data_IF_372917013609
#
_entry.id   IF_372917013609
#
_cell.length_a   1.000
_cell.length_b   1.000
_cell.length_c   1.000
_cell.angle_alpha   90.00
_cell.angle_beta   90.00
_cell.angle_gamma   90.00
#
_symmetry.space_group_name_H-M   'P 1'
#
loop_
_entity.id
_entity.type
_entity.pdbx_description
1 polymer ?
#
# COMPACT_ATOMS: atom_id res chain seq x y z
N UNK A 1 2.17 10.69 -15.13
CA UNK A 1 1.74 10.07 -14.27
C UNK A 1 1.38 9.25 -15.64
N UNK A 2 2.23 8.17 -16.02
CA UNK A 2 2.40 6.57 -16.90
C UNK A 2 1.94 5.76 -15.72
N UNK A 3 0.48 5.34 -16.02
CA UNK A 3 0.05 3.69 -15.55
C UNK A 3 -0.42 2.75 -16.75
N UNK A 4 0.85 1.98 -16.73
CA UNK A 4 0.23 0.74 -17.07
C UNK A 4 1.69 -0.41 -17.39
N UNK A 5 1.45 -1.62 -16.48
CA UNK A 5 1.40 -2.68 -17.16
C UNK A 5 1.07 -3.89 -16.54
N UNK A 6 -0.34 -4.36 -16.37
CA UNK A 6 -1.44 -5.02 -16.98
C UNK A 6 -2.24 -5.29 -16.22
N UNK A 7 -3.72 -5.17 -15.53
CA UNK A 7 -4.57 -5.89 -15.23
C UNK A 7 -4.59 -7.73 -15.66
N UNK A 8 -4.57 -8.57 -14.62
CA UNK A 8 -5.43 -9.50 -14.91
C UNK A 8 -6.62 -9.75 -15.30
N UNK A 9 -6.99 -10.52 -16.80
CA UNK A 9 -8.46 -10.23 -16.98
C UNK A 9 -9.10 -10.88 -16.16
N UNK A 10 -10.65 -10.65 -16.00
CA UNK A 10 -11.45 -10.57 -15.14
C UNK A 10 -11.77 -12.34 -14.59
N UNK A 11 -11.79 -12.78 -13.95
CA UNK A 11 -12.04 -13.81 -13.48
C UNK A 11 -13.58 -15.11 -13.92
N UNK A 12 -13.08 -16.02 -14.61
CA UNK A 12 -14.76 -16.61 -14.44
C UNK A 12 -14.72 -18.03 -13.87
N UNK A 13 -15.33 -18.15 -12.40
CA UNK A 13 -15.36 -19.00 -11.64
C UNK A 13 -15.58 -20.25 -12.20
N UNK A 14 -15.12 -21.25 -12.23
CA UNK A 14 -15.28 -22.59 -12.99
C UNK A 14 -15.78 -23.34 -12.20
N UNK A 15 -16.96 -24.15 -12.50
CA UNK A 15 -17.50 -25.48 -11.88
C UNK A 15 -17.03 -26.50 -12.17
N UNK A 16 -16.29 -26.82 -10.46
CA UNK A 16 -15.56 -28.26 -10.54
C UNK A 16 -16.53 -28.93 -9.13
N UNK A 17 -16.27 -30.15 -8.99
CA UNK A 17 -16.91 -31.49 -7.92
C UNK A 17 -16.55 -30.53 -6.92
N UNK A 18 -17.67 -31.08 -5.82
CA UNK A 18 -17.28 -29.86 -4.03
C UNK A 18 -15.96 -30.21 -3.70
N UNK A 19 -15.67 -29.68 -3.34
CA UNK A 19 -13.97 -29.39 -2.39
C UNK A 19 -14.19 -30.05 -1.92
N UNK A 20 -12.66 -31.05 -1.05
CA UNK A 20 -12.82 -30.95 0.18
C UNK A 20 -12.84 -30.10 1.40
N UNK A 21 -13.26 -30.64 2.42
CA UNK A 21 -13.66 -29.21 3.17
C UNK A 21 -13.72 -29.68 4.59
N UNK A 22 -12.41 -29.53 5.54
CA UNK A 22 -12.78 -29.26 6.87
C UNK A 22 -13.55 -29.12 7.60
N UNK A 23 -14.44 -27.86 7.05
CA UNK A 23 -15.58 -27.43 7.92
C UNK A 23 -16.79 -28.51 8.06
N UNK A 24 -17.23 -28.13 9.16
CA UNK A 24 -18.35 -28.65 9.48
C UNK A 24 -19.80 -28.55 8.27
N UNK A 25 -19.87 -29.70 7.84
CA UNK A 25 -21.18 -29.62 6.59
C UNK A 25 -22.35 -29.09 6.98
N UNK A 26 -22.70 -28.56 8.25
CA UNK A 26 -23.66 -28.18 8.33
C UNK A 26 -23.53 -26.12 8.30
N UNK A 27 -22.04 -25.73 8.70
CA UNK A 27 -21.63 -24.78 7.93
C UNK A 27 -21.42 -24.38 6.43
N UNK A 28 -21.37 -25.40 6.19
CA UNK A 28 -21.10 -25.30 4.38
C UNK A 28 -22.60 -24.98 3.36
N UNK A 29 -23.36 -25.56 4.35
CA UNK A 29 -24.87 -25.85 3.87
C UNK A 29 -25.53 -24.68 4.05
N UNK A 30 -25.45 -24.28 5.18
CA UNK A 30 -25.60 -22.60 5.87
C UNK A 30 -25.09 -21.81 4.70
N UNK A 31 -23.87 -21.88 4.32
CA UNK A 31 -23.05 -20.64 3.35
C UNK A 31 -23.40 -20.72 1.98
N UNK A 32 -23.73 -21.85 1.53
CA UNK A 32 -24.65 -22.30 0.07
C UNK A 32 -25.66 -21.55 -0.02
N UNK A 33 -26.80 -21.52 1.32
CA UNK A 33 -27.94 -21.18 1.37
C UNK A 33 -28.07 -19.93 1.20
N UNK A 34 -26.90 -19.25 2.54
CA UNK A 34 -26.72 -17.71 2.76
C UNK A 34 -26.51 -17.09 1.46
N UNK A 35 -25.38 -17.67 0.60
CA UNK A 35 -25.04 -16.90 -0.77
C UNK A 35 -26.06 -17.03 -1.71
N UNK A 36 -27.17 -17.98 -2.26
CA UNK A 36 -28.05 -18.51 -3.10
C UNK A 36 -29.17 -17.38 -2.83
N UNK A 37 -29.30 -17.11 -1.54
CA UNK A 37 -30.24 -15.98 -1.19
C UNK A 37 -29.94 -14.80 -1.16
N UNK A 38 -28.58 -14.42 -1.22
CA UNK A 38 -27.56 -13.07 -1.54
C UNK A 38 -28.40 -13.04 -3.51
N UNK A 39 -27.74 -13.89 -4.19
CA UNK A 39 -27.33 -13.65 -5.49
C UNK A 39 -29.00 -13.65 -6.40
N UNK A 40 -30.14 -13.79 -5.76
CA UNK A 40 -31.11 -13.89 -5.91
C UNK A 40 -31.95 -12.61 -5.86
N UNK A 41 -31.47 -11.81 -4.76
CA UNK A 41 -31.58 -10.69 -4.59
C UNK A 41 -31.75 -9.39 -5.89
N UNK A 42 -32.49 -8.99 -5.85
CA UNK A 42 -32.75 -8.30 -7.40
C UNK A 42 -32.75 -6.48 -6.74
N UNK A 43 -32.49 -6.00 -5.94
CA UNK A 43 -32.04 -5.13 -5.10
C UNK A 43 -30.72 -4.41 -5.37
N UNK A 44 -29.80 -5.47 -5.36
CA UNK A 44 -28.37 -5.40 -5.60
C UNK A 44 -27.87 -5.85 -6.95
N UNK A 45 -26.56 -5.31 -7.20
CA UNK A 45 -26.06 -5.71 -8.56
C UNK A 45 -25.82 -7.03 -8.61
N UNK A 46 -26.01 -7.58 -9.53
CA UNK A 46 -25.55 -8.82 -10.26
C UNK A 46 -23.32 -9.56 -10.07
N UNK A 47 -23.09 -8.17 -10.42
CA UNK A 47 -21.77 -8.19 -10.33
C UNK A 47 -21.24 -8.12 -8.65
N UNK A 48 -22.22 -7.66 -8.07
CA UNK A 48 -21.69 -8.07 -6.63
C UNK A 48 -20.65 -9.09 -5.94
N UNK A 49 -19.82 -8.96 -5.88
CA UNK A 49 -18.75 -10.43 -4.67
C UNK A 49 -19.12 -10.44 -3.92
N UNK A 50 -19.75 -11.79 -3.75
CA UNK A 50 -20.11 -12.42 -2.52
C UNK A 50 -19.19 -13.90 -1.96
N UNK A 51 -18.46 -13.58 -1.03
CA UNK A 51 -18.00 -15.24 -1.01
C UNK A 51 -18.02 -15.06 0.67
N UNK A 52 -18.18 -16.53 1.12
CA UNK A 52 -18.05 -17.11 2.19
C UNK A 52 -17.22 -18.07 2.55
N UNK A 53 -16.30 -18.71 1.90
CA UNK A 53 -15.45 -19.61 1.51
C UNK A 53 -14.22 -19.49 0.57
N UNK A 54 -12.96 -19.68 0.82
CA UNK A 54 -12.16 -19.83 0.10
C UNK A 54 -11.22 -21.24 -0.02
N UNK A 55 -10.63 -21.34 -0.77
CA UNK A 55 -9.94 -23.05 -1.10
C UNK A 55 -8.46 -22.39 -0.21
N UNK A 56 -7.61 -23.33 0.88
CA UNK A 56 -6.76 -23.20 1.14
C UNK A 56 -5.41 -23.34 0.40
N UNK A 57 -4.18 -23.44 0.51
CA UNK A 57 -3.23 -23.90 -0.32
C UNK A 57 -2.90 -25.21 -0.55
N UNK A 58 -3.74 -26.18 0.62
CA UNK A 58 -3.98 -27.77 0.34
C UNK A 58 -5.13 -27.80 -0.30
N UNK A 59 -5.77 -26.75 -1.09
CA UNK A 59 -7.29 -27.47 -1.81
C UNK A 59 -8.72 -27.43 -1.22
N UNK A 60 -8.27 -27.61 0.18
CA UNK A 60 -9.47 -27.46 1.43
C UNK A 60 -10.26 -26.20 1.37
N UNK A 61 -12.14 -26.55 1.49
CA UNK A 61 -12.40 -25.25 1.43
C UNK A 61 -12.98 -24.16 2.89
N UNK A 62 -12.32 -23.44 2.84
CA UNK A 62 -12.62 -22.87 4.59
C UNK A 62 -13.07 -21.79 4.69
N UNK A 63 -13.55 -21.74 5.87
CA UNK A 63 -14.61 -20.67 6.19
C UNK A 63 -13.53 -19.66 6.00
N UNK A 64 -14.16 -18.31 5.67
CA UNK A 64 -12.99 -17.07 5.29
C UNK A 64 -12.81 -16.70 6.35
N UNK A 65 -13.34 -16.41 7.47
CA UNK A 65 -13.05 -15.40 9.40
C UNK A 65 -12.03 -16.23 10.14
N UNK A 66 -12.01 -17.59 9.33
CA UNK A 66 -11.00 -18.01 9.90
C UNK A 66 -9.02 -17.64 9.78
N UNK A 67 -9.38 -17.66 8.43
CA UNK A 67 -8.10 -17.10 7.89
C UNK A 67 -7.71 -15.49 8.70
N UNK A 68 -8.54 -14.55 9.85
CA UNK A 68 -8.14 -13.74 10.70
C UNK A 68 -8.40 -14.52 11.96
N UNK A 69 -7.21 -13.99 13.13
CA UNK A 69 -7.10 -13.86 14.26
C UNK A 69 -7.39 -12.49 15.13
N UNK A 70 -8.54 -12.96 15.92
CA UNK A 70 -9.10 -11.25 16.63
C UNK A 70 -7.88 -10.81 16.94
N UNK A 71 -6.71 -11.42 17.55
CA UNK A 71 -5.79 -10.80 18.53
C UNK A 71 -5.15 -9.84 17.66
N UNK A 72 -4.73 -9.76 15.99
CA UNK A 72 -4.11 -9.39 15.44
C UNK A 72 -2.58 -10.29 15.45
N UNK A 73 -1.60 -10.27 14.53
CA UNK A 73 -0.30 -10.73 14.72
C UNK A 73 1.03 -9.63 14.21
N UNK A 74 1.62 -9.91 15.51
CA UNK A 74 2.73 -9.00 15.90
C UNK A 74 3.59 -8.57 14.68
N UNK A 75 3.90 -6.90 13.91
CA UNK A 75 4.75 -6.93 13.17
C UNK A 75 5.99 -6.66 13.76
N UNK A 76 6.67 -7.07 12.58
CA UNK A 76 8.38 -7.13 12.77
C UNK A 76 8.70 -6.16 13.56
N UNK A 77 10.37 -6.78 14.15
CA UNK A 77 11.00 -5.94 15.03
C UNK A 77 11.17 -4.55 14.61
N UNK A 78 11.10 -2.98 14.78
CA UNK A 78 11.29 -1.60 14.30
C UNK A 78 12.77 -1.62 13.84
N UNK A 79 13.93 -2.58 14.45
CA UNK A 79 15.90 -2.50 14.50
C UNK A 79 15.13 -3.26 12.96
N UNK A 80 14.64 -4.08 12.50
CA UNK A 80 14.35 -4.66 11.03
C UNK A 80 14.48 -3.27 9.69
N UNK A 81 13.83 -2.78 10.38
CA UNK A 81 13.56 -1.45 9.45
C UNK A 81 14.44 -0.23 8.78
N UNK A 82 14.33 0.32 7.55
CA UNK A 82 15.31 1.26 7.68
C UNK A 82 15.01 2.36 8.36
N UNK A 83 13.83 2.87 8.48
CA UNK A 83 13.33 3.80 9.07
C UNK A 83 13.52 4.05 10.96
N UNK A 84 14.22 2.38 11.23
CA UNK A 84 15.22 2.81 12.49
C UNK A 84 16.81 2.72 12.32
N UNK A 85 17.42 2.10 11.07
CA UNK A 85 19.03 2.50 11.26
C UNK A 85 19.00 3.29 10.88
N UNK A 86 18.40 4.39 10.16
CA UNK A 86 18.82 5.45 9.58
C UNK A 86 18.61 6.48 10.61
N UNK A 87 18.42 6.35 11.71
CA UNK A 87 18.08 7.33 12.90
C UNK A 87 19.61 7.04 14.02
N UNK A 88 20.33 5.90 14.03
CA UNK A 88 21.17 5.49 14.13
C UNK A 88 22.63 6.47 13.70
N UNK A 89 22.40 6.10 12.66
CA UNK A 89 23.78 6.79 12.32
C UNK A 89 23.19 8.41 12.35
N UNK A 90 22.68 9.19 12.36
CA UNK A 90 22.37 10.21 13.15
C UNK A 90 22.91 10.81 14.58
N UNK A 91 22.25 9.79 15.15
CA UNK A 91 22.13 10.02 16.90
C UNK A 91 23.72 9.35 17.68
N UNK A 92 25.21 9.28 16.70
CA UNK A 92 26.56 9.49 17.10
C UNK A 92 27.28 10.68 17.85
N UNK A 93 26.42 11.51 17.63
CA UNK A 93 26.97 13.54 17.64
C UNK A 93 25.97 14.01 19.28
N UNK A 94 25.23 13.45 19.85
CA UNK A 94 24.46 13.84 21.28
C UNK A 94 23.51 12.62 21.53
N UNK A 95 23.52 12.07 22.27
CA UNK A 95 22.71 11.73 23.84
C UNK A 95 23.34 10.68 24.89
N UNK A 96 23.25 12.03 26.07
CA UNK A 96 23.72 10.83 27.23
C UNK A 96 22.22 10.11 27.35
N UNK A 97 22.32 8.54 27.85
CA UNK A 97 21.15 7.82 28.58
C UNK A 97 20.18 8.29 29.25
N UNK A 98 19.27 8.41 28.69
CA UNK A 98 17.91 9.28 29.31
C UNK A 98 16.59 8.01 28.78
N UNK A 99 16.22 6.78 29.41
CA UNK A 99 15.14 6.55 29.45
C UNK A 99 14.67 5.37 27.85
N UNK A 100 15.03 4.12 28.31
CA UNK A 100 14.24 2.88 28.06
C UNK A 100 12.87 3.15 28.03
N UNK A 101 12.14 3.39 26.95
CA UNK A 101 10.66 3.13 27.33
C UNK A 101 10.67 1.78 26.92
N UNK A 102 10.22 0.97 27.68
CA UNK A 102 9.96 -0.34 27.85
C UNK A 102 8.70 -0.34 26.84
N UNK A 103 8.56 0.22 25.65
CA UNK A 103 7.26 0.24 24.70
C UNK A 103 8.17 -1.23 23.98
N UNK A 104 7.13 -2.11 23.08
CA UNK A 104 7.52 -2.65 22.42
C UNK A 104 8.15 -2.34 20.97
N UNK A 105 9.44 -2.95 20.42
CA UNK A 105 10.10 -2.16 19.48
C UNK A 105 9.66 -2.99 18.42
N UNK A 106 8.60 -2.54 17.86
CA UNK A 106 7.85 -3.08 16.42
C UNK A 106 7.72 -2.12 15.69
N UNK A 107 7.81 -2.59 14.17
CA UNK A 107 7.00 -1.76 13.45
C UNK A 107 6.00 -0.51 13.37
N UNK A 108 6.27 0.56 12.93
CA UNK A 108 5.15 1.57 13.17
C UNK A 108 3.96 0.79 11.87
N UNK A 109 3.03 1.90 11.81
CA UNK A 109 1.63 1.69 10.77
C UNK A 109 2.59 1.68 9.21
N UNK A 110 2.93 3.01 8.83
CA UNK A 110 4.11 3.08 7.29
C UNK A 110 4.93 2.28 7.52
N UNK A 111 5.94 1.45 8.50
CA UNK A 111 6.79 0.74 8.23
C UNK A 111 6.32 -0.65 7.66
N UNK A 112 4.72 -1.15 8.42
CA UNK A 112 3.84 -2.30 8.09
C UNK A 112 3.15 -2.00 6.78
N UNK A 113 2.77 -1.28 6.23
CA UNK A 113 2.01 -0.81 5.07
C UNK A 113 3.25 -0.89 4.06
N UNK A 114 4.45 0.08 4.23
CA UNK A 114 5.25 -0.19 3.02
C UNK A 114 6.48 -1.46 3.21
N UNK A 115 6.28 -2.29 4.40
CA UNK A 115 7.07 -3.94 4.06
C UNK A 115 5.78 -4.52 3.43
N UNK A 116 4.81 -4.94 3.58
CA UNK A 116 3.58 -5.62 2.98
C UNK A 116 3.69 -5.62 1.75
N UNK A 117 3.64 -4.04 1.10
CA UNK A 117 3.45 -3.45 -0.29
C UNK A 117 4.76 -4.03 -0.89
N UNK A 118 6.17 -4.30 -0.60
CA UNK A 118 6.75 -4.63 -0.88
C UNK A 118 7.55 -6.05 -1.15
N UNK A 119 6.31 -7.14 -0.44
CA UNK A 119 6.15 -8.39 -1.11
C UNK A 119 6.03 -8.48 -2.10
N UNK A 120 6.47 -9.42 -3.21
CA UNK A 120 6.02 -9.49 -4.89
C UNK A 120 4.71 -9.85 -5.14
N UNK A 121 3.96 -8.91 -5.58
CA UNK A 121 2.55 -9.59 -6.13
C UNK A 121 2.72 -10.44 -6.98
N UNK A 122 2.10 -11.48 -7.20
CA UNK A 122 2.50 -12.89 -8.03
C UNK A 122 0.77 -13.52 -8.01
N UNK A 123 -0.54 -12.98 -9.18
CA UNK A 123 -1.33 -13.61 -8.89
C UNK A 123 -1.29 -15.37 -9.14
N UNK A 124 -2.39 -15.59 -8.28
CA UNK A 124 -2.01 -17.33 -8.20
C UNK A 124 -3.13 -17.50 -9.79
N UNK A 125 -3.27 -17.39 -10.41
CA UNK A 125 -3.73 -17.19 -11.99
C UNK A 125 -2.53 -17.68 -12.70
N UNK A 126 -1.17 -17.20 -12.61
CA UNK A 126 0.20 -16.94 -13.25
C UNK A 126 0.83 -18.45 -12.70
N UNK A 127 0.38 -19.24 -11.61
CA UNK A 127 0.98 -20.16 -10.91
C UNK A 127 0.25 -21.48 -10.96
N UNK A 128 -1.09 -21.21 -10.67
CA UNK A 128 -1.89 -22.30 -11.10
C UNK A 128 -2.97 -21.98 -11.62
N UNK A 129 -3.37 -22.62 -13.15
CA UNK A 129 -4.70 -22.36 -13.11
C UNK A 129 -5.88 -22.40 -13.02
N UNK A 130 -6.58 -21.20 -12.55
CA UNK A 130 -8.11 -21.31 -12.25
C UNK A 130 -8.19 -21.32 -10.71
N UNK A 131 -7.35 -21.35 -9.73
CA UNK A 131 -7.77 -21.54 -8.13
C UNK A 131 -7.10 -20.36 -7.51
N UNK A 132 -8.15 -19.23 -6.94
CA UNK A 132 -7.81 -18.22 -5.78
C UNK A 132 -7.86 -18.62 -4.63
N UNK A 133 -6.12 -19.23 -4.10
CA UNK A 133 -6.00 -19.76 -2.61
C UNK A 133 -5.56 -19.00 -2.19
N UNK A 134 -6.31 -19.26 -0.64
CA UNK A 134 -5.88 -18.33 0.42
C UNK A 134 -4.87 -18.98 1.22
N UNK A 135 -3.60 -17.97 1.85
CA UNK A 135 -2.56 -18.91 2.41
C UNK A 135 -2.83 -18.12 4.38
N UNK A 136 -2.10 -18.68 4.60
CA UNK A 136 -1.74 -17.93 6.44
C UNK A 136 -0.67 -16.82 6.18
N UNK A 137 -0.57 -15.84 7.32
CA UNK A 137 0.39 -15.06 7.14
C UNK A 137 1.69 -15.48 7.24
N UNK A 138 2.44 -16.92 7.98
CA UNK A 138 3.52 -17.97 8.26
C UNK A 138 3.40 -17.97 6.49
N UNK A 139 2.61 -18.40 5.83
CA UNK A 139 2.66 -19.44 4.49
C UNK A 139 3.06 -18.07 3.56
N UNK A 140 2.41 -16.97 3.31
CA UNK A 140 2.78 -15.93 2.57
C UNK A 140 3.99 -15.52 3.41
N UNK A 141 4.63 -14.92 4.77
CA UNK A 141 6.08 -14.66 4.92
C UNK A 141 7.26 -16.08 4.51
N UNK A 142 6.86 -17.21 4.26
CA UNK A 142 7.72 -17.79 4.00
C UNK A 142 8.13 -18.13 2.10
N UNK A 143 6.95 -18.21 1.52
CA UNK A 143 6.56 -18.15 0.16
C UNK A 143 7.11 -16.67 -0.62
N UNK A 144 6.69 -15.31 0.04
CA UNK A 144 7.40 -14.03 -0.34
C UNK A 144 6.55 -13.59 -1.22
N UNK A 145 5.73 -14.48 -1.93
CA UNK A 145 4.89 -13.87 -2.97
C UNK A 145 3.21 -14.47 -2.75
N UNK A 146 2.46 -13.15 -3.45
CA UNK A 146 1.08 -13.75 -3.41
C UNK A 146 0.75 -12.68 -3.74
N UNK A 147 -0.80 -12.12 -3.88
CA UNK A 147 -2.12 -11.58 -4.40
C UNK A 147 -3.00 -10.77 -3.09
N UNK A 148 -3.84 -10.47 -3.69
CA UNK A 148 -4.70 -9.05 -3.07
C UNK A 148 -4.61 -9.78 -1.79
N UNK A 149 -5.56 -10.97 -1.23
CA UNK A 149 -5.64 -11.64 -0.24
C UNK A 149 -4.42 -11.86 1.28
N UNK A 150 -3.63 -12.73 0.19
CA UNK A 150 -2.14 -12.36 1.45
C UNK A 150 -1.87 -10.81 2.05
N UNK A 151 -1.83 -10.39 1.11
CA UNK A 151 -1.48 -8.64 1.42
C UNK A 151 -2.13 -7.87 2.78
N UNK A 152 -3.64 -8.40 2.05
CA UNK A 152 -4.99 -7.60 3.18
C UNK A 152 -4.71 -8.46 4.19
N UNK A 153 -4.89 -9.87 4.16
CA UNK A 153 -4.72 -10.79 5.07
C UNK A 153 -3.63 -10.08 6.19
N UNK A 154 -2.34 -10.02 6.15
CA UNK A 154 -1.01 -9.36 6.50
C UNK A 154 -1.49 -8.13 7.13
N UNK A 155 -1.81 -7.50 6.44
CA UNK A 155 -2.09 -5.54 6.68
C UNK A 155 -2.79 -5.92 7.61
N UNK A 156 -4.18 -6.70 7.61
CA UNK A 156 -5.05 -6.42 9.02
C UNK A 156 -4.79 -7.26 9.83
N UNK A 157 -3.77 -7.81 9.96
CA UNK A 157 -3.56 -8.40 11.31
C UNK A 157 -2.30 -7.31 12.08
N UNK A 158 -1.61 -6.71 10.86
CA UNK A 158 -0.66 -5.77 11.65
C UNK A 158 -1.43 -4.20 12.39
N UNK A 159 -2.55 -3.91 11.80
CA UNK A 159 -2.85 -3.15 11.89
C UNK A 159 -3.90 -3.34 13.31
N UNK A 160 -4.37 -4.60 13.28
CA UNK A 160 -5.38 -5.38 14.80
C UNK A 160 -4.55 -5.24 15.66
N UNK A 161 -2.98 -5.78 15.53
CA UNK A 161 -2.25 -5.86 16.96
C UNK A 161 -2.02 -4.11 17.11
N UNK A 162 -1.26 -3.65 16.19
CA UNK A 162 -1.07 -2.16 16.50
C UNK A 162 -2.70 -1.26 17.25
N UNK A 163 -3.72 -1.62 16.61
CA UNK A 163 -4.69 -1.30 17.39
C UNK A 163 -4.93 -1.47 18.74
N UNK A 164 -4.65 -2.86 19.30
CA UNK A 164 -4.77 -3.36 20.37
C UNK A 164 -3.95 -2.95 21.68
N UNK A 165 -2.71 -2.85 21.37
CA UNK A 165 -1.19 -2.52 21.86
C UNK A 165 -1.07 -0.75 21.88
N UNK A 166 -2.36 -0.26 21.79
CA UNK A 166 -2.72 1.15 21.46
C UNK A 166 -1.48 2.24 20.57
N UNK A 167 -0.87 1.54 19.50
CA UNK A 167 0.41 2.05 18.41
C UNK A 167 -0.21 2.36 17.02
N UNK A 168 -1.20 1.72 17.19
CA UNK A 168 -1.88 2.43 16.07
C UNK A 168 -2.56 4.39 16.27
N UNK A 169 -1.47 5.17 15.58
CA UNK A 169 -1.82 6.72 15.53
C UNK A 169 -2.65 7.37 13.86
N UNK A 170 -4.08 7.67 14.22
CA UNK A 170 -4.38 8.57 13.50
C UNK A 170 -4.22 9.35 13.34
N UNK A 171 -3.90 10.46 11.83
CA UNK A 171 -3.64 11.89 12.02
C UNK A 171 -5.16 12.33 12.20
N UNK A 172 -5.27 13.40 13.27
CA UNK A 172 -6.65 14.22 13.09
C UNK A 172 -6.83 15.04 12.21
N UNK A 173 -8.10 15.03 11.76
CA UNK A 173 -8.27 16.00 10.21
C UNK A 173 -8.93 17.31 11.25
N UNK A 174 -8.27 18.25 10.70
CA UNK A 174 -8.79 19.79 11.50
C UNK A 174 -9.92 19.83 11.44
N UNK A 175 -10.61 19.70 12.35
CA UNK A 175 -12.40 20.13 12.29
C UNK A 175 -12.44 21.71 11.94
N UNK A 176 -13.51 22.00 11.48
CA UNK A 176 -13.94 22.78 10.68
C UNK A 176 -14.48 24.06 11.07
N UNK A 177 -13.36 25.31 10.68
CA UNK A 177 -14.36 26.50 11.10
C UNK A 177 -15.68 26.49 10.69
N UNK A 178 -16.34 26.45 11.72
CA UNK A 178 -17.71 27.09 11.32
C UNK A 178 -18.25 27.59 13.39
N UNK A 179 -18.21 28.87 13.49
CA UNK A 179 -18.37 29.92 14.35
C UNK A 179 -18.36 30.80 13.79
N UNK A 180 -19.14 31.72 12.64
CA UNK A 180 -19.32 32.55 12.22
C UNK A 180 -20.46 33.04 12.44
N UNK A 181 -21.56 33.59 13.34
CA UNK A 181 -22.45 33.49 13.53
C UNK A 181 -21.91 35.65 14.21
N UNK A 182 -22.54 35.78 14.09
CA UNK A 182 -22.90 37.67 14.26
C UNK A 182 -21.31 38.32 15.24
N UNK A 183 -21.11 40.03 14.55
CA UNK A 183 -21.89 40.97 14.23
C UNK A 183 -21.71 42.30 13.62
N UNK A 184 -23.16 42.67 13.22
CA UNK A 184 -23.36 43.92 13.02
C UNK A 184 -22.66 44.92 13.26
N UNK A 185 -22.09 45.92 13.02
CA UNK A 185 -22.04 47.72 13.59
C UNK A 185 -21.46 48.16 14.67
N UNK A 186 -20.21 48.66 14.42
CA UNK A 186 -19.40 49.89 14.88
C UNK A 186 -18.48 50.26 15.83
N UNK A 187 -18.11 51.19 15.86
CA UNK A 187 -16.93 51.50 16.72
C UNK A 187 -15.67 51.30 16.51
N UNK A 188 -15.00 52.66 15.94
CA UNK A 188 -13.01 52.88 15.62
C UNK A 188 -12.67 52.85 16.93
N UNK A 189 -11.43 52.17 17.18
CA UNK A 189 -9.92 52.59 17.76
C UNK A 189 -9.63 52.55 18.77
N UNK A 190 -8.44 52.71 19.43
CA UNK A 190 -7.36 52.04 19.00
C UNK A 190 -6.03 51.50 20.03
N UNK A 191 -5.51 50.64 19.86
CA UNK A 191 -4.21 50.50 20.36
C UNK A 191 -3.57 49.56 21.12
N UNK A 192 -2.75 48.63 20.35
CA UNK A 192 -1.60 48.60 20.92
C UNK A 192 -0.94 47.07 20.36
N UNK A 193 0.30 47.39 19.37
CA UNK A 193 1.13 46.25 18.88
C UNK A 193 1.80 45.65 20.02
N UNK A 194 1.98 44.66 20.31
CA UNK A 194 2.87 43.24 20.75
C UNK A 194 2.90 42.31 19.52
N UNK A 195 4.32 42.20 19.42
CA UNK A 195 4.30 40.83 17.78
C UNK A 195 4.07 39.42 18.72
N UNK A 196 3.10 38.84 17.98
CA UNK A 196 2.94 37.43 18.37
C UNK A 196 4.07 36.25 17.09
N UNK A 197 4.98 36.21 17.72
CA UNK A 197 5.41 34.74 17.39
C UNK A 197 4.39 34.11 16.66
N UNK A 198 4.62 33.45 15.58
CA UNK A 198 4.27 32.08 15.06
C UNK A 198 5.02 31.08 15.87
N UNK A 199 3.60 30.66 16.86
CA UNK A 199 3.86 29.39 17.56
C UNK A 199 3.53 28.08 16.61
N UNK A 200 4.32 27.40 16.20
CA UNK A 200 4.14 26.14 15.17
C UNK A 200 3.27 25.16 16.24
N UNK A 201 2.05 24.90 16.13
CA UNK A 201 1.24 24.12 16.54
C UNK A 201 1.61 22.67 16.17
N UNK A 202 2.57 22.05 17.60
CA UNK A 202 3.01 20.30 17.29
C UNK A 202 1.66 20.01 17.24
N UNK A 203 1.56 19.03 15.62
CA UNK A 203 -0.10 18.04 16.16
C UNK A 203 0.71 17.26 17.55
N UNK A 204 -0.58 16.91 17.96
CA UNK A 204 -0.84 16.11 19.12
C UNK A 204 -1.46 15.03 18.82
N UNK A 205 -0.40 14.07 18.89
CA UNK A 205 -1.18 12.44 18.62
C UNK A 205 -2.12 12.45 19.75
N UNK A 206 -3.25 11.88 19.80
CA UNK A 206 -3.97 11.14 20.57
C UNK A 206 -4.31 9.51 20.56
N UNK A 207 -4.73 9.15 21.74
CA UNK A 207 -4.66 7.77 21.61
C UNK A 207 -6.29 6.93 20.77
N UNK A 208 -6.07 5.83 20.17
CA UNK A 208 -7.42 5.50 19.56
C UNK A 208 -8.28 4.69 20.12
N UNK A 209 -9.16 5.21 20.89
CA UNK A 209 -10.17 4.40 21.19
C UNK A 209 -11.64 4.62 20.09
N UNK A 210 -11.41 3.67 19.24
CA UNK A 210 -13.01 3.57 18.04
C UNK A 210 -12.11 3.35 17.01
N UNK A 211 -11.07 2.27 16.70
CA UNK A 211 -11.02 2.21 15.34
C UNK A 211 -11.01 0.66 15.46
N UNK A 212 -12.24 -0.11 13.86
CA UNK A 212 -12.51 -1.55 13.29
C UNK A 212 -11.60 -1.59 12.11
N UNK A 213 -11.14 -2.81 11.74
CA UNK A 213 -10.61 -2.88 10.90
C UNK A 213 -11.83 -4.00 10.23
N UNK A 214 -12.07 -4.30 9.05
CA UNK A 214 -12.71 -4.89 8.08
C UNK A 214 -11.48 -5.60 7.00
N UNK A 215 -11.06 -7.06 6.27
CA UNK A 215 -11.67 -7.34 5.36
C UNK A 215 -12.15 -7.42 4.47
N UNK A 216 -12.09 -6.29 2.98
CA UNK A 216 -12.83 -5.87 2.43
C UNK A 216 -13.11 -6.66 1.01
N UNK A 217 -13.93 -7.98 0.51
CA UNK A 217 -13.84 -8.46 -0.84
C UNK A 217 -14.68 -7.54 -1.31
N UNK A 218 -14.27 -7.36 -2.78
CA UNK A 218 -14.78 -5.71 -3.59
C UNK A 218 -14.37 -6.22 -5.19
N UNK A 219 -14.73 -5.23 -6.01
CA UNK A 219 -14.35 -5.30 -7.23
C UNK A 219 -14.03 -3.55 -7.01
N UNK A 220 -12.51 -3.67 -7.79
CA UNK A 220 -11.56 -2.44 -8.18
C UNK A 220 -11.36 -2.28 -9.49
N UNK A 221 -10.52 -0.97 -9.82
CA UNK A 221 -10.50 -1.01 -11.24
C UNK A 221 -8.70 -0.45 -10.86
N UNK A 222 -7.85 -0.89 -11.40
CA UNK A 222 -8.34 -1.93 -12.74
C UNK A 222 -7.81 -3.86 -12.36
N UNK A 223 -7.97 -4.06 -10.83
CA UNK A 223 -7.73 -5.12 -10.54
C UNK A 223 -8.55 -5.99 -10.78
N UNK A 224 -10.38 -5.65 -10.46
CA UNK A 224 -11.12 -6.93 -10.57
C UNK A 224 -11.89 -7.14 -9.40
N UNK A 225 -12.19 -8.40 -8.92
CA UNK A 225 -12.33 -9.10 -8.24
C UNK A 225 -10.64 -8.90 -7.09
N UNK A 226 -11.16 -8.44 -5.66
CA UNK A 226 -10.28 -8.10 -5.33
C UNK A 226 -10.31 -7.73 -3.53
N UNK A 227 -8.98 -8.09 -2.74
CA UNK A 227 -9.52 -7.33 -0.91
C UNK A 227 -8.39 -6.36 -0.59
N UNK A 228 -9.30 -5.89 0.52
CA UNK A 228 -8.87 -4.64 0.42
C UNK A 228 -9.03 -4.48 2.24
N UNK A 229 -8.38 -3.50 2.59
CA UNK A 229 -7.98 -3.63 4.46
C UNK A 229 -9.41 -2.07 4.43
N UNK A 230 -10.57 -2.62 5.13
CA UNK A 230 -10.94 -1.33 5.58
C UNK A 230 -11.16 -0.78 7.03
N UNK A 231 -10.17 0.42 7.13
CA UNK A 231 -10.33 1.18 8.65
C UNK A 231 -11.65 1.77 8.75
N UNK A 232 -12.26 1.75 9.73
CA UNK A 232 -13.80 2.75 10.36
C UNK A 232 -12.99 3.35 11.73
N UNK A 233 -13.01 4.40 11.58
CA UNK A 233 -12.55 5.29 12.79
C UNK A 233 -14.46 5.41 13.55
N UNK A 234 -14.71 4.87 15.06
CA UNK A 234 -15.82 5.07 15.11
C UNK A 234 -15.43 6.39 16.15
N UNK A 235 -16.33 7.42 15.78
CA UNK A 235 -16.05 8.69 16.83
C UNK A 235 -16.67 10.17 16.01
N UNK A 236 -17.01 11.31 16.70
CA UNK A 236 -17.65 12.43 15.92
C UNK A 236 -16.85 12.92 14.80
N UNK A 237 -17.42 12.52 13.67
CA UNK A 237 -16.22 13.09 12.41
C UNK A 237 -15.55 11.56 11.61
N UNK A 238 -16.11 10.43 12.27
CA UNK A 238 -15.44 9.43 11.93
C UNK A 238 -15.25 9.41 10.56
N UNK A 239 -13.59 8.80 9.81
CA UNK A 239 -13.24 8.71 8.36
C UNK A 239 -13.15 7.18 8.73
N UNK A 240 -13.49 7.04 7.01
CA UNK A 240 -13.83 5.39 6.81
C UNK A 240 -12.19 5.16 5.50
N UNK A 241 -10.80 4.77 5.72
CA UNK A 241 -9.65 4.69 5.26
C UNK A 241 -10.04 3.16 3.82
N UNK A 242 -9.53 3.00 2.89
CA UNK A 242 -10.03 2.15 1.88
C UNK A 242 -8.35 1.76 2.10
N UNK A 243 -7.40 0.44 1.93
CA UNK A 243 -6.03 0.65 2.10
C UNK A 243 -5.95 -0.77 0.85
N UNK A 244 -5.12 -0.28 -0.09
CA UNK A 244 -5.07 -1.62 -1.12
C UNK A 244 -3.40 -1.73 -0.40
N UNK A 245 -3.45 -3.12 -0.09
CA UNK A 245 -2.23 -3.47 0.68
C UNK A 245 -0.94 -3.98 -0.39
N UNK A 246 -1.45 -4.32 -1.54
CA UNK A 246 -0.44 -5.20 -2.32
C UNK A 246 0.52 -3.80 -2.95
N UNK A 247 0.18 -2.42 -2.96
CA UNK A 247 0.18 -1.04 -3.30
C UNK A 247 0.85 0.02 -2.60
N UNK A 248 0.28 -0.46 -1.15
CA UNK A 248 0.30 0.15 -0.13
C UNK A 248 -0.52 1.80 0.24
N UNK A 249 -0.88 1.82 -0.73
CA UNK A 249 -1.77 3.00 -1.13
C UNK A 249 -3.19 3.03 0.14
N UNK A 250 -3.31 4.07 0.69
CA UNK A 250 -4.45 4.61 1.48
C UNK A 250 -5.82 5.95 0.77
N UNK A 251 -6.94 5.37 0.85
CA UNK A 251 -7.44 6.21 -0.09
C UNK A 251 -9.04 6.54 1.00
N UNK A 252 -9.40 7.83 1.40
CA UNK A 252 -10.33 8.13 1.93
C UNK A 252 -11.51 7.70 1.56
N UNK A 253 -12.67 6.74 2.06
CA UNK A 253 -13.73 6.61 1.64
C UNK A 253 -14.15 7.92 0.37
N UNK A 254 -14.18 9.00 1.00
CA UNK A 254 -14.57 9.68 0.10
C UNK A 254 -14.25 10.07 -1.26
N UNK A 255 -12.74 9.93 -1.36
CA UNK A 255 -11.88 10.11 -2.75
C UNK A 255 -12.27 9.46 -3.51
N UNK A 256 -12.69 10.19 -4.71
CA UNK A 256 -14.01 9.65 -6.30
C UNK A 256 -12.47 9.35 -6.99
N UNK A 257 -10.90 8.95 -6.66
CA UNK A 257 -10.06 8.16 -7.08
C UNK A 257 -9.62 7.10 -6.19
N UNK A 258 -10.18 6.41 -5.51
CA UNK A 258 -10.34 5.23 -4.86
C UNK A 258 -10.31 4.36 -5.85
N UNK A 259 -9.85 3.22 -6.28
CA UNK A 259 -9.84 2.32 -7.24
C UNK A 259 -11.33 1.64 -7.08
N UNK A 260 -11.77 1.46 -5.66
CA UNK A 260 -12.90 0.20 -4.91
C UNK A 260 -13.87 0.88 -5.69
N UNK A 261 -14.83 0.27 -7.03
CA UNK A 261 -15.66 0.12 -7.44
C UNK A 261 -16.87 0.03 -7.12
N UNK A 262 -17.23 -1.47 -6.08
CA UNK A 262 -18.06 -1.63 -5.63
C UNK A 262 -17.52 -2.63 -4.14
N UNK A 263 -17.92 -2.78 -2.87
CA UNK A 263 -17.58 -3.60 -1.72
C UNK A 263 -18.83 -4.15 -1.09
N UNK A 264 -18.61 -5.95 -1.79
CA UNK A 264 -19.77 -6.74 -1.36
C UNK A 264 -19.49 -7.20 -0.17
N UNK A 265 -18.38 -7.65 0.65
CA UNK A 265 -18.18 -8.37 2.14
C UNK A 265 -17.27 -7.25 2.54
N UNK A 266 -17.52 -7.29 4.10
CA UNK A 266 -16.94 -6.55 5.07
C UNK A 266 -16.59 -7.61 6.45
N UNK A 267 -15.69 -8.36 6.54
CA UNK A 267 -15.56 -9.70 7.17
C UNK A 267 -14.35 -9.27 8.64
N UNK A 268 -14.92 -9.81 9.41
CA UNK A 268 -13.85 -10.29 10.93
C UNK A 268 -13.88 -11.44 11.24
N UNK A 269 -13.35 -11.72 11.96
CA UNK A 269 -12.99 -13.08 12.77
C UNK A 269 -13.99 -13.57 13.15
N UNK A 270 -15.04 -13.00 13.62
CA UNK A 270 -16.48 -13.32 13.83
C UNK A 270 -17.31 -14.05 12.84
N UNK A 271 -17.48 -13.20 11.79
CA UNK A 271 -18.72 -12.85 10.92
C UNK A 271 -18.27 -12.39 9.76
N UNK A 272 -18.92 -12.36 8.30
CA UNK A 272 -19.27 -11.59 6.97
C UNK A 272 -20.25 -11.16 7.07
N UNK A 273 -20.39 -9.89 6.46
CA UNK A 273 -21.40 -8.86 6.27
C UNK A 273 -21.27 -8.98 4.88
N UNK A 274 -22.52 -8.96 4.04
CA UNK A 274 -22.33 -8.92 3.34
C UNK A 274 -23.50 -7.55 2.65
N UNK A 275 -22.72 -6.67 1.67
CA UNK A 275 -23.99 -5.76 1.35
C UNK A 275 -24.64 -5.41 0.83
N UNK A 276 -26.18 -5.45 1.35
CA UNK A 276 -27.16 -5.57 0.71
C UNK A 276 -27.76 -3.84 0.43
N UNK A 277 -26.75 -2.88 0.30
CA UNK A 277 -27.37 -1.74 0.05
C UNK A 277 -27.27 -1.75 -1.50
N UNK A 278 -27.82 -0.97 -2.10
CA UNK A 278 -27.78 -0.56 -4.10
C UNK A 278 -26.41 0.11 -3.97
N UNK A 279 -25.83 0.91 -2.99
CA UNK A 279 -24.76 1.68 -3.38
C UNK A 279 -23.58 0.47 -2.47
N UNK A 280 -22.36 0.55 -3.25
CA UNK A 280 -21.00 -0.21 -3.15
C UNK A 280 -20.02 0.54 -3.52
N UNK A 281 -19.70 1.60 -4.36
CA UNK A 281 -18.47 2.47 -3.93
C UNK A 281 -18.50 2.89 -2.83
N UNK A 282 -17.18 3.18 -2.76
CA UNK A 282 -16.59 3.48 -1.12
C UNK A 282 -17.33 5.08 -0.97
N UNK A 283 -17.30 6.27 -1.81
CA UNK A 283 -17.52 7.30 -2.02
C UNK A 283 -19.88 7.55 -1.61
N UNK A 284 -20.33 6.38 -2.47
CA UNK A 284 -21.46 6.36 -1.64
C UNK A 284 -22.16 6.39 -0.59
N UNK A 285 -21.30 5.06 -0.08
CA UNK A 285 -21.36 4.40 1.11
C UNK A 285 -21.30 5.49 2.32
N UNK A 286 -20.01 6.42 2.09
CA UNK A 286 -19.87 7.11 3.21
C UNK A 286 -20.58 8.07 2.85
N UNK A 287 -21.25 8.87 1.95
CA UNK A 287 -21.86 9.57 1.80
C UNK A 287 -23.88 9.59 3.21
N UNK A 288 -23.68 8.26 2.93
CA UNK A 288 -25.42 7.23 3.63
C UNK A 288 -25.10 7.68 5.33
N UNK A 289 -25.18 8.22 5.91
CA UNK A 289 -25.21 8.01 7.22
C UNK A 289 -25.45 6.74 7.54
N UNK A 290 -24.32 6.15 8.30
CA UNK A 290 -23.91 4.57 8.60
C UNK A 290 -23.91 3.67 7.29
N UNK A 291 -23.16 4.05 6.49
CA UNK A 291 -23.45 3.44 5.16
C UNK A 291 -22.06 2.20 5.27
N UNK A 292 -21.07 2.28 6.34
CA UNK A 292 -20.35 1.24 6.67
C UNK A 292 -20.50 0.64 7.90
N UNK A 293 -21.45 1.02 8.66
CA UNK A 293 -22.40 0.36 9.97
C UNK A 293 -23.02 -1.24 9.82
N UNK A 294 -21.84 -1.76 9.99
CA UNK A 294 -22.44 -3.18 9.72
C UNK A 294 -23.17 -3.80 10.72
N UNK A 295 -23.90 -3.17 12.14
CA UNK A 295 -24.75 -3.43 12.81
C UNK A 295 -26.28 -3.38 12.07
N UNK A 296 -26.16 -2.13 11.38
CA UNK A 296 -27.41 -1.86 10.19
C UNK A 296 -27.90 -2.75 9.26
N UNK A 297 -28.44 -4.14 9.77
CA UNK A 297 -29.01 -5.28 9.39
C UNK A 297 -30.04 -5.00 7.41
N UNK A 298 -30.25 -3.59 7.91
CA UNK A 298 -30.86 -3.33 6.17
C UNK A 298 -29.76 -3.14 5.42
N UNK A 299 -28.93 -2.66 5.79
CA UNK A 299 -28.00 -2.66 5.10
C UNK A 299 -26.32 -3.34 4.80
N UNK A 300 -26.27 -4.19 5.71
CA UNK A 300 -25.45 -5.41 5.92
C UNK A 300 -25.86 -6.52 6.24
N UNK A 301 -26.06 -7.48 6.08
CA UNK A 301 -26.69 -8.75 6.07
C UNK A 301 -25.52 -9.78 6.80
N UNK A 302 -25.89 -9.88 8.12
CA UNK A 302 -24.77 -10.68 8.73
C UNK A 302 -24.78 -12.43 8.52
N UNK A 303 -23.29 -12.72 8.11
CA UNK A 303 -23.73 -14.73 7.95
C UNK A 303 -24.48 -14.89 8.92
N UNK A 304 -23.93 -15.00 10.95
CA UNK A 304 -24.19 -15.59 11.25
C UNK A 304 -25.00 -14.34 11.97
N UNK A 305 -26.13 -14.38 11.23
CA UNK A 305 -27.58 -13.62 11.96
C UNK A 305 -28.33 -14.09 13.17
N UNK A 306 -29.07 -12.83 13.85
CA UNK A 306 -29.77 -13.20 15.45
C UNK A 306 -30.70 -14.81 15.26
N UNK A 307 -30.59 -14.92 14.31
CA UNK A 307 -31.63 -16.78 14.89
C UNK A 307 -30.53 -17.44 14.58
N UNK A 308 -29.42 -17.58 14.05
CA UNK A 308 -28.71 -18.21 13.81
C UNK A 308 -27.57 -19.13 15.18
N UNK A 309 -27.42 -20.15 15.38
CA UNK A 309 -26.56 -20.94 16.53
C UNK A 309 -25.47 -21.13 15.71
N UNK A 310 -24.50 -20.02 15.92
CA UNK A 310 -22.99 -19.86 15.76
C UNK A 310 -22.49 -21.26 16.22
N UNK A 311 -22.72 -21.04 17.51
CA UNK A 311 -21.65 -23.07 18.10
C UNK A 311 -21.99 -24.11 17.47
N UNK A 312 -23.31 -23.79 17.17
CA UNK A 312 -23.32 -25.24 16.03
C UNK A 312 -22.96 -25.38 15.06
N UNK A 313 -22.92 -24.63 14.15
CA UNK A 313 -22.43 -24.21 12.69
C UNK A 313 -20.89 -23.93 12.93
N UNK A 314 -19.93 -23.28 13.82
CA UNK A 314 -18.49 -22.72 13.67
C UNK A 314 -17.81 -22.91 15.06
N UNK A 315 -17.00 -24.17 14.83
CA UNK A 315 -16.07 -24.08 16.23
C UNK A 315 -15.38 -22.73 16.08
N UNK A 316 -15.22 -22.19 17.20
CA UNK A 316 -13.96 -20.83 16.88
C UNK A 316 -12.66 -21.90 16.59
N UNK A 317 -11.78 -20.70 16.28
CA UNK A 317 -10.33 -21.06 15.18
C UNK A 317 -10.27 -20.64 14.41
N UNK A 318 -8.82 -19.86 14.26
CA UNK A 318 -8.15 -19.70 13.19
C UNK A 318 -7.03 -20.53 12.80
N UNK A 319 -6.85 -19.96 11.76
CA UNK A 319 -5.50 -20.87 10.71
C UNK A 319 -4.40 -20.19 10.81
N UNK A 320 -4.40 -18.89 11.75
CA UNK A 320 -3.54 -18.37 11.92
C UNK A 320 -2.16 -18.99 13.09
N UNK A 321 -0.85 -19.25 12.70
CA UNK A 321 0.19 -19.17 13.82
C UNK A 321 0.02 -17.88 15.03
N UNK A 322 0.49 -18.61 16.29
CA UNK A 322 0.26 -17.62 17.54
C UNK A 322 1.41 -16.80 16.97
N UNK A 323 2.34 -16.56 16.18
CA UNK A 323 3.79 -16.10 16.44
C UNK A 323 4.30 -16.13 15.26
N UNK A 324 4.94 -14.69 14.62
CA UNK A 324 5.49 -14.80 13.13
C UNK A 324 6.88 -14.80 13.33
N UNK A 325 7.09 -15.38 12.41
CA UNK A 325 9.01 -15.41 12.59
C UNK A 325 9.46 -14.65 11.36
N UNK A 326 10.23 -13.33 11.82
CA UNK A 326 11.22 -12.45 10.74
C UNK A 326 12.27 -13.04 10.92
N UNK A 327 12.86 -13.00 9.26
CA UNK A 327 14.13 -12.84 9.51
C UNK A 327 14.84 -11.61 9.46
N UNK A 328 16.19 -11.12 10.10
CA UNK A 328 16.55 -9.52 9.66
C UNK A 328 17.34 -9.28 8.39
N UNK A 329 16.86 -8.11 7.86
CA UNK A 329 16.94 -7.56 6.59
C UNK A 329 18.77 -7.96 6.22
N UNK A 330 18.92 -7.62 5.40
CA UNK A 330 20.05 -8.00 4.42
C UNK A 330 21.58 -6.63 4.83
N UNK A 331 22.44 -6.46 5.18
CA UNK A 331 23.33 -5.42 5.41
C UNK A 331 23.27 -4.55 4.65
N UNK A 332 23.61 -3.45 5.06
CA UNK A 332 23.54 -2.11 4.08
C UNK A 332 24.25 -2.08 3.41
N UNK A 333 25.58 -2.49 3.57
CA UNK A 333 27.19 -3.11 2.29
C UNK A 333 26.70 -3.66 0.88
N UNK A 334 25.81 -5.21 1.51
CA UNK A 334 25.38 -6.13 0.53
C UNK A 334 24.33 -4.89 -0.46
N UNK A 335 23.61 -4.32 0.65
CA UNK A 335 22.59 -3.37 -0.38
C UNK A 335 23.35 -2.48 -1.26
N UNK A 336 24.14 -1.71 -0.90
CA UNK A 336 25.26 -0.76 -1.54
C UNK A 336 25.79 -1.73 -2.73
N UNK A 337 26.40 -2.88 -2.68
CA UNK A 337 26.72 -4.04 -3.65
C UNK A 337 25.84 -4.31 -4.62
N UNK A 338 24.95 -4.06 -4.42
CA UNK A 338 23.30 -4.49 -5.11
C UNK A 338 23.06 -3.78 -6.51
N UNK A 339 23.43 -2.29 -5.44
CA UNK A 339 22.66 -1.31 -6.25
C UNK A 339 23.79 -0.85 -7.22
N UNK A 340 25.34 -0.49 -7.27
CA UNK A 340 26.31 -0.56 -8.25
C UNK A 340 26.17 -1.63 -8.83
N UNK A 341 25.78 -3.30 -8.66
CA UNK A 341 25.56 -3.95 -9.69
C UNK A 341 24.35 -3.73 -10.91
N UNK A 342 23.71 -3.93 -10.28
CA UNK A 342 22.01 -2.71 -11.10
C UNK A 342 22.27 -1.64 -12.17
N UNK A 343 22.93 -0.61 -11.21
CA UNK A 343 23.54 0.18 -11.78
C UNK A 343 24.42 0.24 -12.69
N UNK A 344 25.48 -0.52 -13.08
CA UNK A 344 26.30 -1.02 -13.91
C UNK A 344 25.62 -1.66 -15.14
N UNK A 345 24.94 -2.70 -15.34
CA UNK A 345 24.28 -3.78 -15.72
C UNK A 345 23.14 -2.56 -16.35
N UNK A 346 22.64 -1.81 -15.84
CA UNK A 346 21.36 -0.36 -16.78
C UNK A 346 22.27 0.54 -17.23
N UNK A 347 23.46 0.77 -17.46
CA UNK A 347 24.41 2.10 -17.90
C UNK A 347 25.10 1.03 -19.46
N UNK A 348 25.03 -0.17 -19.29
CA UNK A 348 25.86 -0.81 -20.07
C UNK A 348 24.10 -1.87 -21.55
N UNK A 349 23.04 -1.78 -20.91
CA UNK A 349 21.67 -1.97 -21.30
C UNK A 349 21.69 -0.73 -22.30
N UNK A 350 21.43 0.42 -21.53
CA UNK A 350 21.50 1.51 -22.44
C UNK A 350 22.21 1.35 -23.14
N UNK A 351 23.58 1.70 -23.14
CA UNK A 351 24.36 2.09 -24.42
C UNK A 351 23.97 0.69 -25.43
N UNK A 352 23.56 -0.07 -24.76
CA UNK A 352 23.40 -1.53 -25.93
C UNK A 352 22.21 -1.17 -26.98
N UNK A 353 20.79 -0.66 -25.90
CA UNK A 353 19.52 -0.12 -26.99
C UNK A 353 19.88 0.95 -27.80
N UNK A 354 20.57 1.83 -27.40
CA UNK A 354 21.00 3.19 -27.97
C UNK A 354 21.77 2.53 -29.29
N UNK A 355 22.67 1.77 -29.31
CA UNK A 355 23.24 1.35 -30.06
C UNK A 355 22.89 0.98 -31.11
N UNK A 356 21.59 -0.35 -31.10
CA UNK A 356 20.55 -0.93 -31.65
C UNK A 356 20.03 -0.12 -32.85
N UNK A 357 19.31 1.11 -31.80
CA UNK A 357 18.39 2.13 -32.47
C UNK A 357 18.88 3.26 -33.23
N UNK A 358 20.15 3.14 -33.63
CA UNK A 358 21.20 4.17 -33.65
C UNK A 358 20.81 4.45 -35.34
N UNK A 359 20.66 3.49 -36.40
CA UNK A 359 20.29 3.32 -37.59
C UNK A 359 18.59 4.24 -37.97
N UNK A 360 17.74 3.54 -37.00
CA UNK A 360 16.26 3.77 -37.19
C UNK A 360 15.92 5.08 -36.25
N UNK A 361 16.23 5.33 -35.08
CA UNK A 361 15.22 6.11 -34.25
C UNK A 361 16.21 7.32 -33.96
N UNK A 362 17.79 7.28 -33.74
CA UNK A 362 18.58 7.67 -33.48
C UNK A 362 20.03 8.25 -34.16
N UNK A 363 19.15 8.79 -35.33
CA UNK A 363 20.19 9.77 -36.27
C UNK A 363 20.45 10.89 -36.28
N UNK A 364 21.69 11.08 -35.91
CA UNK A 364 22.69 12.18 -35.50
C UNK A 364 22.30 12.61 -34.19
N UNK A 365 22.17 11.41 -33.35
CA UNK A 365 22.66 11.38 -31.97
C UNK A 365 23.79 10.59 -31.62
N UNK A 366 23.98 10.38 -30.57
CA UNK A 366 25.37 10.09 -29.96
C UNK A 366 25.08 8.80 -29.88
N UNK A 367 26.26 8.16 -30.34
CA UNK A 367 25.93 6.29 -30.15
C UNK A 367 25.82 5.85 -28.46
N UNK A 368 26.85 6.64 -27.89
CA UNK A 368 27.48 6.43 -26.84
C UNK A 368 26.62 7.18 -25.48
N UNK A 369 26.03 6.57 -24.39
CA UNK A 369 24.69 7.60 -23.35
C UNK A 369 26.31 8.51 -23.12
N UNK A 370 26.06 9.51 -22.32
CA UNK A 370 27.11 10.35 -21.23
C UNK A 370 26.47 10.55 -20.42
N UNK A 371 26.58 10.27 -18.83
CA UNK A 371 25.90 10.29 -17.78
C UNK A 371 26.30 11.08 -17.25
N UNK A 372 25.87 12.17 -16.65
CA UNK A 372 25.96 12.97 -15.66
C UNK A 372 26.17 13.04 -14.06
N UNK A 373 26.87 13.01 -13.90
CA UNK A 373 27.78 12.28 -12.31
C UNK A 373 27.34 13.14 -11.11
N UNK A 374 27.20 14.58 -11.19
CA UNK A 374 27.05 15.60 -10.33
C UNK A 374 25.00 15.23 -10.20
N UNK A 375 24.57 15.11 -11.03
CA UNK A 375 23.05 15.23 -11.20
C UNK A 375 22.51 13.70 -10.95
N UNK A 376 23.18 12.48 -11.30
CA UNK A 376 23.72 11.09 -10.24
C UNK A 376 23.57 11.20 -8.99
N UNK A 377 24.49 11.83 -8.25
CA UNK A 377 24.35 12.13 -6.43
C UNK A 377 23.25 12.70 -6.28
N UNK A 378 22.86 13.81 -7.02
CA UNK A 378 21.83 14.45 -6.46
C UNK A 378 20.12 13.50 -6.30
N UNK A 379 19.86 12.54 -7.72
CA UNK A 379 19.02 11.97 -7.69
C UNK A 379 19.05 11.03 -6.69
N UNK A 380 19.85 10.59 -6.82
CA UNK A 380 20.07 9.50 -5.11
C UNK A 380 19.55 9.60 -4.13
N UNK A 381 20.11 11.20 -3.88
CA UNK A 381 19.62 11.64 -2.38
C UNK A 381 17.97 11.66 -2.52
N UNK A 382 17.74 12.11 -3.66
CA UNK A 382 16.05 12.31 -3.54
C UNK A 382 15.44 10.93 -3.60
N UNK A 383 16.08 9.81 -4.09
CA UNK A 383 15.68 8.17 -4.08
C UNK A 383 15.75 7.49 -2.26
N UNK A 384 16.45 8.41 -1.58
CA UNK A 384 16.59 8.38 -0.34
C UNK A 384 15.65 8.95 0.27
N UNK A 385 15.17 10.48 0.28
CA UNK A 385 13.80 10.80 0.44
C UNK A 385 12.87 10.52 0.45
N UNK A 386 12.60 9.56 -0.44
CA UNK A 386 11.38 9.33 -1.19
C UNK A 386 11.13 8.17 -0.40
N UNK A 387 11.90 7.06 -0.30
CA UNK A 387 12.02 5.68 0.82
C UNK A 387 11.46 6.16 2.12
N UNK A 388 12.09 7.50 2.69
CA UNK A 388 12.05 8.13 4.05
C UNK A 388 10.64 8.60 4.03
N UNK A 389 10.08 9.31 2.80
CA UNK A 389 8.76 9.37 2.99
C UNK A 389 7.56 8.46 2.64
N UNK A 390 8.31 7.45 2.13
CA UNK A 390 6.69 5.89 1.92
C UNK A 390 6.58 5.22 3.42
N UNK A 391 7.80 5.47 4.41
CA UNK A 391 7.81 5.13 6.03
C UNK A 391 7.59 5.97 6.78
N UNK A 392 7.32 6.86 5.78
CA UNK A 392 6.17 8.30 6.89
C UNK A 392 7.45 9.11 8.12
N UNK A 393 8.49 8.72 7.69
CA UNK A 393 9.31 9.62 8.34
C UNK A 393 9.73 10.91 7.77
N UNK A 394 9.42 11.22 6.37
CA UNK A 394 9.28 12.61 6.02
C UNK A 394 8.18 12.83 5.71
N UNK A 395 7.84 13.89 5.44
CA UNK A 395 6.28 14.34 5.07
C UNK A 395 6.29 15.49 3.84
N UNK A 396 7.40 15.56 3.41
CA UNK A 396 7.81 16.84 2.61
C UNK A 396 8.64 16.25 1.62
N UNK A 397 8.64 16.03 0.71
CA UNK A 397 9.99 16.16 -0.66
C UNK A 397 10.29 17.61 -0.64
N UNK A 398 11.11 17.14 -1.35
CA UNK A 398 12.13 18.62 -1.89
C UNK A 398 12.43 18.59 -3.34
N UNK A 399 11.95 17.87 -3.75
CA UNK A 399 12.03 18.09 -5.66
C UNK A 399 13.20 18.94 -6.34
N UNK A 400 12.34 20.25 -5.66
CA UNK A 400 13.48 21.87 -5.74
C UNK A 400 14.34 21.95 -5.50
N UNK A 401 14.87 21.42 -4.48
CA UNK A 401 16.34 21.73 -4.26
C UNK A 401 17.29 20.61 -4.79
N UNK A 402 16.51 19.35 -4.64
CA UNK A 402 17.31 17.90 -4.96
C UNK A 402 17.73 18.19 -6.29
N UNK A 403 17.09 19.26 -7.22
CA UNK A 403 17.51 19.54 -8.80
C UNK A 403 17.83 21.12 -9.01
N UNK A 404 18.09 21.92 -7.80
CA UNK A 404 17.91 23.26 -8.28
C UNK A 404 19.37 23.74 -8.51
N UNK A 405 20.00 23.13 -8.64
CA UNK A 405 21.88 23.63 -9.00
C UNK A 405 21.95 22.93 -10.46
N UNK A 406 21.66 21.89 -10.83
CA UNK A 406 21.56 21.42 -12.35
C UNK A 406 20.69 22.05 -13.22
N UNK A 407 19.13 22.70 -12.86
CA UNK A 407 18.42 23.05 -13.45
C UNK A 407 18.63 24.27 -14.12
N UNK A 408 19.52 25.03 -13.00
CA UNK A 408 19.92 26.60 -13.77
C UNK A 408 20.58 26.15 -14.88
N UNK A 409 21.46 25.22 -15.34
CA UNK A 409 22.07 25.09 -16.86
C UNK A 409 21.85 24.00 -17.75
N UNK A 410 20.30 23.39 -17.34
CA UNK A 410 20.01 22.69 -18.14
C UNK A 410 18.97 21.82 -17.54
N UNK A 411 18.03 21.79 -18.70
CA UNK A 411 16.29 20.91 -18.57
C UNK A 411 16.46 20.05 -18.02
N UNK A 412 15.83 19.64 -16.51
CA UNK A 412 16.26 18.22 -16.39
C UNK A 412 14.68 17.86 -16.19
N UNK A 413 14.61 16.19 -16.72
CA UNK A 413 13.71 15.48 -17.23
C UNK A 413 13.45 14.17 -16.24
N UNK A 414 12.87 13.91 -15.64
CA UNK A 414 13.24 12.67 -14.93
C UNK A 414 12.09 12.04 -13.82
N UNK A 415 12.17 10.91 -14.08
CA UNK A 415 11.07 10.34 -13.26
C UNK A 415 12.03 9.42 -12.24
N UNK A 416 11.43 8.78 -11.71
CA UNK A 416 11.28 7.81 -10.35
C UNK A 416 10.30 6.28 -10.62
N UNK A 417 11.42 4.96 -10.69
CA UNK A 417 10.38 3.91 -10.56
C UNK A 417 10.71 3.64 -8.85
N UNK A 418 10.00 2.31 -8.77
CA UNK A 418 10.41 1.95 -7.46
C UNK A 418 10.16 -0.04 -7.59
N UNK A 419 10.26 -1.03 -7.02
CA UNK A 419 10.03 -1.93 -7.32
C UNK A 419 10.95 -2.97 -5.94
N UNK A 420 9.47 -4.21 -6.48
CA UNK A 420 9.93 -4.90 -5.41
C UNK A 420 11.52 -5.75 -6.04
N UNK A 421 12.43 -6.20 -5.44
CA UNK A 421 13.72 -6.68 -6.34
C UNK A 421 13.30 -7.90 -6.31
N UNK A 422 13.18 -8.56 -7.61
CA UNK A 422 12.79 -10.04 -8.02
C UNK A 422 14.19 -10.52 -8.64
N UNK A 423 14.52 -9.70 -9.23
CA UNK A 423 15.62 -9.93 -10.65
C UNK A 423 15.97 -9.07 -11.42
N UNK A 424 17.32 -8.77 -11.99
CA UNK A 424 17.85 -7.68 -12.76
C UNK A 424 17.13 -7.23 -14.26
N UNK A 425 16.53 -8.52 -14.40
CA UNK A 425 15.93 -8.37 -15.75
C UNK A 425 14.67 -7.67 -16.06
N UNK A 426 13.90 -7.91 -15.03
CA UNK A 426 12.78 -6.74 -14.78
C UNK A 426 12.82 -5.74 -14.78
N UNK A 427 13.37 -5.14 -13.77
CA UNK A 427 14.08 -3.98 -13.88
C UNK A 427 14.84 -2.87 -14.87
N UNK A 428 15.10 -4.12 -15.62
CA UNK A 428 15.63 -3.52 -16.85
C UNK A 428 14.51 -3.44 -18.28
N UNK A 429 13.58 -4.41 -18.09
CA UNK A 429 13.04 -4.14 -19.01
C UNK A 429 11.69 -2.97 -18.94
N UNK A 430 11.35 -2.80 -17.95
CA UNK A 430 10.82 -1.43 -17.65
C UNK A 430 11.18 -0.15 -17.24
N UNK A 431 12.52 -0.27 -17.28
CA UNK A 431 13.44 0.97 -17.55
C UNK A 431 13.55 1.27 -19.21
N UNK A 432 13.35 0.16 -19.75
CA UNK A 432 13.62 0.35 -21.07
C UNK A 432 12.35 0.89 -21.87
N UNK A 433 10.95 -0.15 -21.22
CA UNK A 433 9.73 0.69 -21.61
C UNK A 433 9.57 2.38 -21.30
N UNK A 434 10.23 2.93 -20.30
CA UNK A 434 10.16 4.24 -20.68
C UNK A 434 10.69 5.26 -21.81
N UNK A 435 11.12 4.47 -22.21
CA UNK A 435 11.71 5.02 -23.74
C UNK A 435 12.63 5.94 -23.47
N UNK A 436 13.60 6.41 -22.09
CA UNK A 436 13.87 7.72 -22.16
C UNK A 436 15.46 7.61 -22.89
N UNK A 437 16.06 6.36 -22.62
CA UNK A 437 16.80 6.12 -23.83
C UNK A 437 16.87 6.15 -25.15
N UNK A 438 15.62 6.80 -25.93
CA UNK A 438 15.39 7.25 -27.41
C UNK A 438 15.42 9.08 -27.43
N UNK A 439 15.81 9.61 -25.98
CA UNK A 439 16.40 11.07 -26.78
C UNK A 439 17.41 11.40 -27.28
N UNK A 440 17.09 11.90 -28.82
CA UNK A 440 18.08 11.87 -29.83
C UNK A 440 18.75 13.17 -30.08
N UNK A 441 18.44 14.40 -28.98
CA UNK A 441 19.28 15.61 -28.72
C UNK A 441 20.78 15.32 -28.68
N UNK A 442 21.61 15.98 -29.50
CA UNK A 442 23.02 16.00 -29.46
C UNK A 442 24.02 16.42 -28.52
N UNK A 443 23.35 17.12 -27.67
CA UNK A 443 23.74 17.40 -25.99
C UNK A 443 23.56 16.83 -25.35
N UNK A 444 22.70 15.33 -25.29
CA UNK A 444 21.81 14.79 -24.05
C UNK A 444 23.04 14.61 -23.14
N UNK A 445 22.60 14.45 -21.79
CA UNK A 445 23.26 13.92 -21.11
C UNK A 445 22.29 12.88 -20.34
N UNK A 446 22.59 11.89 -19.79
CA UNK A 446 21.43 11.31 -19.34
C UNK A 446 21.56 11.12 -17.59
N UNK A 447 21.06 10.76 -16.54
CA UNK A 447 20.54 10.60 -15.29
C UNK A 447 20.22 9.21 -14.73
N UNK A 448 20.97 8.67 -14.18
CA UNK A 448 20.61 7.09 -14.16
C UNK A 448 21.36 7.49 -12.22
N UNK A 449 20.73 6.76 -11.49
CA UNK A 449 20.82 6.82 -9.86
C UNK A 449 19.99 5.76 -9.54
N UNK A 450 20.65 4.84 -8.24
CA UNK A 450 19.61 3.54 -7.59
C UNK A 450 20.14 3.63 -6.32
N UNK A 451 18.76 3.07 -5.50
CA UNK A 451 18.95 3.18 -4.40
C UNK A 451 18.62 1.69 -4.15
N UNK A 452 19.07 0.97 -2.82
CA UNK A 452 18.35 -0.32 -2.92
C UNK A 452 18.58 -0.58 -0.67
N UNK A 453 17.54 -0.88 -0.74
CA UNK A 453 17.04 -0.72 0.75
C UNK A 453 16.41 -2.22 1.13
N UNK A 454 16.92 -2.81 2.24
CA UNK A 454 16.21 -4.06 2.77
C UNK A 454 15.41 -3.62 3.87
N UNK A 455 14.37 -4.77 3.76
CA UNK A 455 13.11 -5.25 4.83
C UNK A 455 13.55 -6.32 5.57
N UNK A 456 12.76 -7.01 6.08
CA UNK A 456 12.13 -8.22 6.90
C UNK A 456 12.55 -9.06 6.11
N UNK A 457 12.87 -10.17 6.06
CA UNK A 457 12.72 -11.51 5.32
C UNK A 457 13.07 -11.41 4.00
N UNK A 458 14.61 -10.92 3.64
CA UNK A 458 14.96 -10.72 2.80
C UNK A 458 14.28 -9.83 1.19
N UNK A 459 12.96 -9.13 1.83
CA UNK A 459 12.02 -8.20 1.13
C UNK A 459 13.33 -7.06 0.61
N UNK A 460 13.28 -6.44 -0.48
CA UNK A 460 14.17 -5.79 -0.65
C UNK A 460 13.73 -4.61 -1.47
N UNK A 461 13.52 -2.96 -1.64
CA UNK A 461 13.18 -2.02 -2.13
C UNK A 461 14.39 -1.87 -3.12
N UNK A 462 14.33 -1.55 -4.66
CA UNK A 462 14.60 -0.90 -5.72
C UNK A 462 14.47 0.32 -5.68
N UNK A 463 14.66 1.38 -5.71
CA UNK A 463 14.37 2.66 -6.28
C UNK A 463 15.44 3.45 -7.37
N UNK A 464 14.99 3.47 -8.72
CA UNK A 464 15.22 3.72 -10.25
C UNK A 464 15.42 5.30 -10.23
N UNK A 465 16.17 6.28 -10.48
CA UNK A 465 16.32 7.27 -10.99
C UNK A 465 16.42 7.30 -12.46
N UNK A 466 15.64 7.68 -13.51
CA UNK A 466 15.97 7.57 -14.73
C UNK A 466 15.94 9.12 -15.24
N UNK A 467 16.40 9.37 -16.50
CA UNK A 467 15.57 10.70 -17.06
C UNK A 467 17.65 11.55 -18.06
N UNK A 468 16.84 12.47 -18.60
CA UNK A 468 17.69 13.29 -19.76
C UNK A 468 18.04 14.97 -19.45
N UNK A 469 19.06 15.23 -19.55
CA UNK A 469 19.72 16.89 -18.85
C UNK A 469 19.81 17.46 -20.92
N UNK A 470 19.45 18.05 -20.78
CA UNK A 470 18.88 18.89 -22.17
C UNK A 470 19.82 20.37 -21.96
N UNK A 471 20.14 20.85 -23.03
CA UNK A 471 20.38 22.24 -23.08
C UNK A 471 19.63 23.06 -22.57
N UNK A 472 19.73 24.18 -21.77
CA UNK A 472 18.26 24.93 -21.36
C UNK A 472 18.55 26.00 -22.76
N UNK A 473 17.17 25.88 -23.67
CA UNK A 473 17.56 26.84 -24.68
C UNK A 473 17.45 28.31 -24.43
N UNK A 474 18.46 29.07 -24.59
CA UNK A 474 18.67 30.28 -24.47
C UNK A 474 17.63 30.83 -25.54
N UNK A 475 16.80 31.59 -25.01
CA UNK A 475 15.81 32.06 -25.54
C UNK A 475 15.85 33.05 -26.94
N UNK A 476 14.78 32.12 -28.05
CA UNK A 476 15.15 32.96 -28.89
C UNK A 476 14.67 34.87 -28.89
N UNK A 477 15.51 35.33 -28.31
CA UNK A 477 15.60 36.64 -28.96
C UNK A 477 15.88 36.98 -30.03
#
# INVERSE_FOLDING_TARGET
IVATVAPPLASQTPSFDAPSSEERPALIFHAQSWLEGLHSRVDVPSTRVFKALAPSIDGESVFIPRFLDGRGLRPPPLSYFPSYQADEAQSDRRRPAQGSRSGEDVAGVADCVRFVALIPFVSDYALFKDLDMWCTCSQFLEILAGDEEEHAILLWHYFTWLAQHKLFLVPETSQSSEDLEDLTSDGMRPSRRTSRSHRRSKAVFKQPRGVTFYLALCRAVPEGESVYVVQVNRGEGGDTVIWNASTGQAFSAQDLRCPVQDIGCLITPDNIYANVQRAGRPADLARVSGGFDVEDTRKWKPFFGPRVNRAALFSPGTLQDQELTYLPPVDSGECASLAHMIEEQLRDSIATWRQKDRSLRLRGARAYPIFAPDASTRAKDLLRQLEAYKTGKTTTLDYAYSFSSVSRMRQVNGNTLNFTFTDISTIESKVKETAFHECAHPEVQFVLALHVVAYPSGVISVWVFYGTLLPSNGGDE
#
